data_IF_895679487163
#
_entry.id   IF_895679487163
#
_cell.length_a   1.000
_cell.length_b   1.000
_cell.length_c   1.000
_cell.angle_alpha   90.00
_cell.angle_beta   90.00
_cell.angle_gamma   90.00
#
_symmetry.space_group_name_H-M   'P 1'
#
loop_
_entity.id
_entity.type
_entity.pdbx_description
1 polymer ?
#
# COMPACT_ATOMS: atom_id res chain seq x y z
N UNK A 1 -11.03 -4.91 8.60
CA UNK A 1 -9.25 -4.88 8.09
C UNK A 1 -9.32 -4.09 6.66
N UNK A 2 -8.48 -2.99 6.39
CA UNK A 2 -8.74 -2.51 5.28
C UNK A 2 -7.98 -3.44 3.94
N UNK A 3 -8.16 -4.64 3.31
CA UNK A 3 -7.23 -4.37 2.48
C UNK A 3 -7.00 -3.66 0.98
N UNK A 4 -5.52 -3.02 1.15
CA UNK A 4 -5.34 -2.46 -0.29
C UNK A 4 -4.47 -3.75 -0.94
N UNK A 5 -5.05 -2.81 -2.22
CA UNK A 5 -4.12 -3.92 -3.62
C UNK A 5 -3.27 -2.27 -3.97
N UNK A 6 -1.66 -3.22 -4.00
CA UNK A 6 -0.66 -2.61 -3.68
C UNK A 6 0.14 -3.39 -5.37
N UNK A 7 0.95 -2.86 -6.17
CA UNK A 7 1.29 -3.76 -7.06
C UNK A 7 2.81 -4.21 -6.34
N UNK A 8 3.36 -5.61 -6.04
CA UNK A 8 4.10 -5.70 -5.95
C UNK A 8 5.09 -5.73 -6.66
N UNK A 9 6.35 -5.35 -6.76
CA UNK A 9 7.57 -5.43 -8.08
C UNK A 9 8.12 -6.31 -7.73
N UNK A 10 8.56 -7.17 -6.83
CA UNK A 10 8.93 -8.90 -6.37
C UNK A 10 8.08 -9.36 -6.84
N UNK A 11 6.87 -9.53 -7.09
CA UNK A 11 5.77 -10.55 -7.33
C UNK A 11 5.52 -10.08 -8.72
N UNK A 12 6.09 -8.72 -9.09
CA UNK A 12 5.03 -8.16 -10.44
C UNK A 12 3.54 -8.18 -10.54
N UNK A 13 3.07 -8.29 -9.78
CA UNK A 13 1.47 -8.61 -9.42
C UNK A 13 0.89 -7.50 -8.41
N UNK A 14 -0.58 -7.49 -8.83
CA UNK A 14 -1.15 -6.97 -7.76
C UNK A 14 -1.67 -7.73 -6.87
N UNK A 15 -1.24 -7.11 -5.59
CA UNK A 15 -1.66 -8.11 -4.58
C UNK A 15 -2.58 -7.40 -3.61
N UNK A 16 -3.81 -7.92 -2.66
CA UNK A 16 -4.05 -7.42 -1.56
C UNK A 16 -2.95 -7.63 -0.51
N UNK A 17 -2.49 -6.81 0.41
CA UNK A 17 -1.75 -6.41 1.49
C UNK A 17 -2.60 -6.04 2.66
N UNK A 18 -3.00 -6.19 3.83
CA UNK A 18 -3.05 -5.89 4.99
C UNK A 18 -2.21 -4.67 5.39
N UNK A 19 -2.77 -3.22 5.81
CA UNK A 19 -1.61 -1.96 5.70
C UNK A 19 -2.58 -1.00 6.02
N UNK A 20 -2.06 0.24 6.38
CA UNK A 20 -2.95 1.16 7.80
C UNK A 20 -2.57 2.40 6.25
N UNK A 21 -3.83 2.81 6.63
CA UNK A 21 -3.35 4.40 5.67
C UNK A 21 -2.64 5.47 6.87
N UNK A 22 -1.46 5.63 6.37
CA UNK A 22 -0.85 6.82 6.73
C UNK A 22 -0.80 7.75 6.29
N UNK A 23 -1.09 9.52 6.75
CA UNK A 23 -1.25 10.68 6.61
C UNK A 23 0.06 10.94 6.44
N UNK A 24 0.50 11.41 5.72
CA UNK A 24 2.18 12.03 5.31
C UNK A 24 2.18 13.60 5.33
N UNK A 25 3.55 14.12 5.86
CA UNK A 25 3.50 15.55 5.89
C UNK A 25 2.93 16.48 5.15
N UNK A 26 2.95 16.07 3.88
CA UNK A 26 2.43 16.46 2.60
C UNK A 26 1.22 16.67 2.49
N UNK A 27 0.33 15.72 3.04
CA UNK A 27 -1.31 16.34 3.12
C UNK A 27 -2.24 14.67 2.18
N UNK A 28 -0.76 14.09 1.78
CA UNK A 28 -1.36 12.71 0.95
C UNK A 28 -1.36 11.45 1.69
N UNK A 29 -2.74 10.73 1.92
CA UNK A 29 -2.68 9.76 2.60
C UNK A 29 -1.89 8.60 1.50
N UNK A 30 -1.51 7.48 2.57
CA UNK A 30 -0.93 6.61 1.36
C UNK A 30 -1.24 4.85 2.45
N UNK A 31 -1.44 3.94 1.94
CA UNK A 31 -1.65 2.69 2.31
C UNK A 31 0.01 2.63 2.80
N UNK A 32 0.53 2.10 3.58
CA UNK A 32 1.57 1.39 3.96
C UNK A 32 1.29 -0.13 4.68
N UNK A 33 1.98 -1.11 4.14
CA UNK A 33 1.66 -2.55 4.59
C UNK A 33 2.47 -3.50 3.98
N UNK A 34 2.46 -4.71 4.34
CA UNK A 34 3.51 -5.83 3.94
C UNK A 34 2.88 -6.73 2.94
N UNK A 35 3.81 -7.22 1.76
CA UNK A 35 3.37 -8.10 1.02
C UNK A 35 3.23 -9.50 1.60
N UNK A 36 2.35 -10.36 1.55
CA UNK A 36 1.98 -11.31 2.34
C UNK A 36 2.65 -12.54 1.73
N UNK A 37 3.34 -12.38 -0.31
CA UNK A 37 3.95 -13.30 -0.28
C UNK A 37 5.95 -13.44 -0.47
N UNK A 38 5.67 -11.70 -0.52
CA UNK A 38 7.49 -11.73 -0.19
C UNK A 38 7.99 -11.18 0.82
N UNK A 39 7.16 -11.03 1.88
CA UNK A 39 7.47 -10.26 2.70
C UNK A 39 8.08 -8.45 2.93
N UNK A 40 7.80 -8.41 1.67
CA UNK A 40 8.65 -6.51 1.56
C UNK A 40 7.36 -5.73 1.69
N UNK A 41 8.16 -4.79 2.67
CA UNK A 41 6.82 -3.80 2.63
C UNK A 41 6.45 -3.16 0.83
N UNK A 42 5.46 -2.90 0.60
CA UNK A 42 4.69 -2.18 -0.34
C UNK A 42 3.88 -0.61 0.40
N UNK A 43 4.15 -0.21 -0.34
CA UNK A 43 3.41 1.54 0.13
C UNK A 43 2.77 1.67 -1.66
N UNK A 44 0.88 2.39 -1.11
CA UNK A 44 0.47 2.71 -2.41
C UNK A 44 0.09 3.77 -1.70
N UNK A 45 0.21 5.21 -2.73
CA UNK A 45 0.33 6.48 -2.24
C UNK A 45 -1.00 6.28 -2.71
N UNK A 46 -2.70 6.15 -1.81
CA UNK A 46 -4.08 6.64 -2.45
C UNK A 46 -3.87 8.55 -2.82
N UNK A 47 -3.36 8.70 -4.19
CA UNK A 47 -3.33 9.90 -4.12
C UNK A 47 -4.77 10.59 -3.87
N UNK A 48 -4.77 11.57 -3.39
CA UNK A 48 -5.72 12.88 -3.61
C UNK A 48 -7.10 12.40 -4.37
N UNK A 49 -7.97 11.80 -3.62
CA UNK A 49 -9.33 11.45 -4.22
C UNK A 49 -9.97 13.05 -4.07
N UNK A 50 -9.86 13.56 -5.09
CA UNK A 50 -10.93 15.25 -5.16
C UNK A 50 -12.38 15.01 -4.97
#
# INVERSE_FOLDING_TARGET
MAAYEAYCVKCRAKRTFEGQVVELKNGRKAAQGTCPVCGTKVMRILGKTA
#
